data_IF_272243421768
#
_entry.id   IF_272243421768
#
_cell.length_a   1.000
_cell.length_b   1.000
_cell.length_c   1.000
_cell.angle_alpha   90.00
_cell.angle_beta   90.00
_cell.angle_gamma   90.00
#
_symmetry.space_group_name_H-M   'P 1'
#
loop_
_entity.id
_entity.type
_entity.pdbx_description
1 polymer ?
#
# COMPACT_ATOMS: atom_id res chain seq x y z
N UNK A 1 -47.84 0.13 -32.74
CA UNK A 1 -47.28 -0.84 -31.63
C UNK A 1 -46.16 -0.79 -31.06
N UNK A 2 -46.22 -0.87 -29.66
CA UNK A 2 -44.99 0.48 -28.94
C UNK A 2 -44.03 -0.01 -29.67
N UNK A 3 -42.76 0.88 -29.77
CA UNK A 3 -41.68 0.83 -29.93
C UNK A 3 -41.18 1.33 -28.48
N UNK A 4 -40.86 -0.01 -27.86
CA UNK A 4 -40.13 0.02 -26.58
C UNK A 4 -38.59 0.36 -27.10
N UNK A 5 -38.36 1.52 -27.78
CA UNK A 5 -36.84 1.61 -27.22
C UNK A 5 -37.07 2.76 -26.10
N UNK A 6 -36.61 1.52 -25.09
CA UNK A 6 -36.07 1.52 -23.51
C UNK A 6 -34.95 2.59 -23.69
N UNK A 7 -35.41 3.72 -23.73
CA UNK A 7 -34.31 4.58 -23.09
C UNK A 7 -32.93 4.29 -22.38
N UNK A 8 -32.48 3.52 -22.16
CA UNK A 8 -31.37 3.47 -21.53
C UNK A 8 -30.22 4.44 -21.14
N UNK A 9 -30.67 5.50 -21.49
CA UNK A 9 -30.19 6.68 -21.43
C UNK A 9 -30.90 7.26 -20.09
N UNK A 10 -31.50 6.34 -18.77
CA UNK A 10 -32.07 6.71 -17.63
C UNK A 10 -30.79 7.59 -17.12
N UNK A 11 -30.43 9.16 -17.08
CA UNK A 11 -29.97 9.52 -16.65
C UNK A 11 -28.68 9.10 -15.45
N UNK A 12 -27.40 8.96 -16.70
CA UNK A 12 -26.07 8.35 -16.38
C UNK A 12 -26.15 9.53 -15.19
N UNK A 13 -25.74 9.35 -14.04
CA UNK A 13 -25.21 9.70 -12.68
C UNK A 13 -23.50 10.33 -13.10
N UNK A 14 -22.84 9.28 -13.65
CA UNK A 14 -21.68 8.98 -13.75
C UNK A 14 -21.01 7.68 -14.38
N UNK A 15 -19.98 7.75 -15.49
CA UNK A 15 -19.72 6.54 -16.00
C UNK A 15 -18.26 6.34 -16.42
N UNK A 16 -17.46 4.76 -16.03
CA UNK A 16 -16.53 4.69 -16.53
C UNK A 16 -16.46 3.55 -17.45
N UNK A 17 -15.20 2.52 -18.30
CA UNK A 17 -15.15 2.25 -19.16
C UNK A 17 -15.89 0.72 -19.11
N UNK A 18 -16.09 0.50 -18.28
CA UNK A 18 -17.33 -0.77 -17.47
C UNK A 18 -18.50 -0.74 -17.17
N UNK A 19 -18.63 0.56 -16.07
CA UNK A 19 -19.57 0.42 -15.36
C UNK A 19 -20.40 1.68 -15.99
N UNK A 20 -21.58 2.17 -15.70
CA UNK A 20 -22.66 3.30 -15.36
C UNK A 20 -23.39 3.03 -14.25
N UNK A 21 -23.29 4.64 -13.22
CA UNK A 21 -23.77 5.23 -12.51
C UNK A 21 -25.13 5.47 -12.71
N UNK A 22 -26.26 4.66 -12.70
CA UNK A 22 -27.73 5.40 -12.77
C UNK A 22 -28.47 5.95 -11.04
N UNK A 23 -29.38 6.32 -11.58
CA UNK A 23 -30.24 6.59 -9.96
C UNK A 23 -30.75 5.52 -8.85
N UNK A 24 -31.80 4.63 -10.19
CA UNK A 24 -31.63 2.98 -9.63
C UNK A 24 -30.27 1.96 -9.36
N UNK A 25 -29.28 2.61 -9.42
CA UNK A 25 -27.92 1.37 -8.97
C UNK A 25 -26.78 1.65 -9.95
N UNK A 26 -26.23 0.41 -10.13
CA UNK A 26 -24.88 0.03 -10.85
C UNK A 26 -25.49 -0.70 -11.68
N UNK A 27 -24.80 0.13 -13.15
CA UNK A 27 -25.03 -1.24 -14.49
C UNK A 27 -23.26 -1.68 -14.93
N UNK A 28 -23.15 -3.11 -14.90
CA UNK A 28 -21.86 -3.10 -16.34
C UNK A 28 -22.27 -3.34 -17.79
N UNK A 29 -21.89 -2.50 -18.32
CA UNK A 29 -22.21 -1.92 -19.16
C UNK A 29 -22.26 -3.47 -20.23
N UNK A 30 -20.80 -4.08 -20.27
CA UNK A 30 -20.65 -5.42 -21.20
C UNK A 30 -21.53 -6.31 -20.91
N UNK A 31 -22.04 -6.58 -19.72
CA UNK A 31 -22.71 -7.96 -18.76
C UNK A 31 -24.28 -7.58 -19.00
N UNK A 32 -24.44 -6.60 -18.64
CA UNK A 32 -25.72 -5.96 -18.12
C UNK A 32 -25.85 -6.28 -16.48
N UNK A 33 -24.99 -6.49 -16.17
CA UNK A 33 -24.84 -6.76 -14.73
C UNK A 33 -25.51 -5.85 -13.70
N UNK A 34 -27.08 -5.98 -13.15
CA UNK A 34 -27.40 -4.52 -12.45
C UNK A 34 -27.25 -4.73 -10.80
N UNK A 35 -26.24 -3.50 -9.91
CA UNK A 35 -26.53 -3.96 -8.42
C UNK A 35 -27.60 -2.75 -7.97
N UNK A 36 -28.62 -3.02 -7.70
CA UNK A 36 -29.71 -1.89 -7.01
C UNK A 36 -29.17 -1.26 -6.08
N UNK A 37 -29.27 0.39 -6.23
CA UNK A 37 -29.23 1.08 -4.79
C UNK A 37 -29.01 0.74 -3.39
N UNK A 38 -30.42 0.05 -3.19
CA UNK A 38 -30.38 -0.85 -1.90
C UNK A 38 -30.05 -1.70 -1.60
N UNK A 39 -29.64 -2.51 -2.47
CA UNK A 39 -28.44 -3.54 -2.20
C UNK A 39 -26.76 -2.99 -1.79
N UNK A 40 -26.46 -2.06 -2.75
CA UNK A 40 -24.88 -0.97 -2.49
C UNK A 40 -24.53 -1.22 -1.13
N UNK A 41 -25.30 -0.88 0.09
CA UNK A 41 -25.15 -1.54 1.64
C UNK A 41 -25.26 -2.36 1.88
N UNK A 42 -25.68 -3.10 1.66
CA UNK A 42 -25.68 -4.67 1.80
C UNK A 42 -24.65 -5.02 2.98
N UNK A 43 -24.25 -5.62 4.05
CA UNK A 43 -23.63 -6.37 4.96
C UNK A 43 -23.75 -7.42 4.79
N UNK A 44 -22.98 -8.31 4.96
CA UNK A 44 -22.83 -9.91 5.65
C UNK A 44 -22.90 -9.97 7.28
N UNK A 45 -22.90 -11.40 7.36
CA UNK A 45 -23.01 -11.50 8.51
C UNK A 45 -21.50 -11.12 9.42
N UNK A 46 -20.43 -11.00 9.09
CA UNK A 46 -19.18 -10.78 9.60
C UNK A 46 -18.97 -9.19 9.52
N UNK A 47 -19.84 -8.37 9.77
CA UNK A 47 -19.39 -6.65 8.99
C UNK A 47 -19.16 -5.77 7.70
N UNK A 48 -18.71 -7.08 6.98
CA UNK A 48 -18.13 -6.47 5.63
C UNK A 48 -19.02 -6.40 4.62
N UNK A 49 -18.32 -5.90 3.58
CA UNK A 49 -19.57 -5.68 2.53
C UNK A 49 -19.77 -5.93 1.53
N UNK A 50 -20.85 -6.52 1.52
CA UNK A 50 -21.11 -7.86 0.43
C UNK A 50 -20.74 -7.49 -0.79
N UNK A 51 -20.82 -6.54 -1.87
CA UNK A 51 -20.61 -6.41 -3.46
C UNK A 51 -19.05 -6.46 -3.67
N UNK A 52 -18.24 -5.74 -2.61
CA UNK A 52 -16.78 -6.07 -2.95
C UNK A 52 -16.63 -7.65 -2.98
N UNK A 53 -16.92 -8.45 -2.11
CA UNK A 53 -16.62 -9.60 -2.00
C UNK A 53 -17.25 -10.54 -3.05
N UNK A 54 -18.76 -10.19 -3.82
CA UNK A 54 -19.24 -11.04 -4.40
C UNK A 54 -18.91 -10.80 -6.27
N UNK A 55 -18.48 -9.04 -6.20
CA UNK A 55 -18.01 -8.94 -7.53
C UNK A 55 -16.32 -9.31 -7.64
N UNK A 56 -15.82 -9.32 -6.75
CA UNK A 56 -14.32 -10.35 -7.05
C UNK A 56 -14.17 -11.68 -7.42
N UNK A 57 -15.44 -12.63 -6.96
CA UNK A 57 -15.69 -13.95 -7.99
C UNK A 57 -15.54 -13.79 -9.20
N UNK A 58 -15.86 -12.63 -9.73
CA UNK A 58 -16.29 -12.48 -11.16
C UNK A 58 -15.23 -12.30 -11.88
N UNK A 59 -14.39 -13.23 -12.94
CA UNK A 59 -13.66 -13.16 -13.63
C UNK A 59 -13.31 -11.28 -14.87
N UNK A 60 -14.90 -10.72 -15.16
CA UNK A 60 -14.80 -10.23 -15.75
C UNK A 60 -14.76 -8.65 -15.26
N UNK A 61 -14.99 -8.73 -13.83
CA UNK A 61 -14.80 -7.05 -12.88
C UNK A 61 -14.01 -6.79 -12.49
N UNK A 62 -13.48 -5.75 -13.43
CA UNK A 62 -11.56 -5.27 -13.50
C UNK A 62 -11.99 -4.28 -11.86
N UNK A 63 -10.85 -4.46 -10.92
CA UNK A 63 -11.13 -4.48 -9.70
C UNK A 63 -11.18 -2.65 -9.35
N UNK A 64 -10.08 -2.14 -10.02
CA UNK A 64 -9.77 -0.37 -10.29
C UNK A 64 -11.48 -0.18 -10.88
N UNK A 65 -12.04 -0.09 -11.60
CA UNK A 65 -13.23 0.29 -12.27
C UNK A 65 -14.35 -0.01 -11.40
N UNK A 66 -14.54 -0.88 -11.05
CA UNK A 66 -15.71 -1.14 -9.84
C UNK A 66 -15.05 -0.30 -8.78
N UNK A 67 -13.94 -0.04 -8.07
CA UNK A 67 -13.95 0.42 -7.09
C UNK A 67 -14.16 2.13 -7.18
N UNK A 68 -13.66 2.61 -7.84
CA UNK A 68 -13.88 4.30 -8.73
C UNK A 68 -15.60 4.17 -8.39
N UNK A 69 -16.29 3.60 -9.29
CA UNK A 69 -17.87 3.65 -9.35
C UNK A 69 -17.96 3.71 -8.55
N UNK A 70 -17.94 2.45 -7.55
CA UNK A 70 -18.53 2.13 -6.42
C UNK A 70 -18.86 3.31 -5.40
N UNK A 71 -17.53 3.73 -5.25
CA UNK A 71 -17.06 5.13 -4.24
C UNK A 71 -17.96 6.00 -5.13
N UNK A 72 -17.78 6.45 -6.61
CA UNK A 72 -18.85 6.94 -6.65
C UNK A 72 -20.72 7.37 -6.00
N UNK A 73 -20.76 6.05 -6.28
CA UNK A 73 -22.40 5.49 -6.23
C UNK A 73 -22.34 5.83 -4.40
N UNK A 74 -21.16 5.64 -3.28
CA UNK A 74 -21.73 6.23 -2.01
C UNK A 74 -21.90 7.45 -1.92
N UNK A 75 -20.89 8.43 -2.27
CA UNK A 75 -21.19 9.32 -2.38
C UNK A 75 -22.14 10.22 -3.08
N UNK A 76 -22.76 9.67 -4.56
CA UNK A 76 -23.85 10.25 -4.96
C UNK A 76 -25.17 9.60 -3.80
N UNK A 77 -25.45 8.81 -3.49
CA UNK A 77 -26.56 7.88 -2.85
C UNK A 77 -26.27 8.60 -1.28
N UNK A 78 -25.36 9.16 -0.44
CA UNK A 78 -24.87 9.83 0.72
C UNK A 78 -24.92 8.15 1.73
N UNK A 79 -24.12 7.69 0.99
CA UNK A 79 -23.50 5.88 1.63
C UNK A 79 -22.08 6.84 2.59
N UNK A 80 -22.22 6.12 3.92
CA UNK A 80 -20.46 6.39 4.26
C UNK A 80 -19.87 5.31 3.79
N UNK A 81 -18.64 5.67 3.51
CA UNK A 81 -17.19 4.59 3.64
C UNK A 81 -17.04 4.27 4.76
N UNK A 82 -16.66 3.29 4.94
CA UNK A 82 -15.95 3.35 6.47
C UNK A 82 -14.89 2.45 5.97
N UNK A 83 -14.27 1.85 7.43
CA UNK A 83 -12.74 0.61 7.49
C UNK A 83 -13.58 -0.39 6.74
N UNK A 84 -14.49 -1.30 7.11
CA UNK A 84 -15.07 -2.06 6.43
C UNK A 84 -15.15 -2.21 5.00
N UNK A 85 -15.34 -1.16 4.15
CA UNK A 85 -15.35 -1.14 2.65
C UNK A 85 -14.16 -1.28 2.72
N UNK A 86 -12.61 -0.39 2.93
CA UNK A 86 -11.46 -1.08 2.65
C UNK A 86 -10.77 -2.21 2.56
N UNK A 87 -11.43 -2.97 4.01
CA UNK A 87 -11.72 -4.29 4.25
C UNK A 87 -12.00 -5.01 3.46
N UNK A 88 -13.28 -5.01 3.03
CA UNK A 88 -13.68 -5.51 2.29
C UNK A 88 -13.25 -5.41 0.57
N UNK A 89 -12.95 -4.16 0.20
CA UNK A 89 -11.63 -4.72 -0.94
C UNK A 89 -10.58 -5.19 -1.16
N UNK A 90 -9.66 -5.09 -0.04
CA UNK A 90 -8.56 -6.09 -0.05
C UNK A 90 -8.67 -7.57 0.61
N UNK A 91 -9.58 -7.64 0.73
CA UNK A 91 -10.13 -9.16 0.98
C UNK A 91 -10.78 -9.84 -0.48
N UNK A 92 -11.65 -9.30 -1.11
CA UNK A 92 -11.50 -9.70 -2.23
C UNK A 92 -11.09 -9.69 -3.27
N UNK A 93 -10.67 -8.38 -3.80
CA UNK A 93 -9.77 -7.89 -4.61
C UNK A 93 -8.49 -7.78 -4.45
N UNK A 94 -7.78 -8.21 -3.24
CA UNK A 94 -6.39 -8.40 -2.82
C UNK A 94 -5.67 -6.76 -2.70
N UNK A 95 -6.74 -5.69 -2.73
CA UNK A 95 -6.43 -4.35 -2.70
C UNK A 95 -6.07 -4.04 -1.69
N UNK A 96 -4.97 -3.66 -0.85
CA UNK A 96 -4.18 -3.76 -0.26
C UNK A 96 -4.23 -2.01 0.25
N UNK A 97 -5.00 -1.23 1.24
CA UNK A 97 -5.47 0.01 1.26
C UNK A 97 -3.88 0.65 1.21
N UNK A 98 -3.61 1.49 0.48
CA UNK A 98 -2.54 2.34 0.51
C UNK A 98 -2.60 2.75 2.21
N UNK A 99 -1.30 2.53 3.26
CA UNK A 99 -0.82 3.08 4.68
C UNK A 99 -1.46 4.53 4.42
N UNK A 100 -2.39 4.86 5.52
CA UNK A 100 -2.44 6.48 5.21
C UNK A 100 -0.99 6.84 6.01
N UNK A 101 -0.07 6.97 5.55
CA UNK A 101 0.88 7.21 6.00
C UNK A 101 2.32 7.42 5.30
N UNK A 102 1.87 6.44 3.80
CA UNK A 102 3.29 6.58 3.09
C UNK A 102 3.28 7.38 1.99
N UNK A 103 3.29 8.69 1.96
CA UNK A 103 3.43 9.40 0.28
C UNK A 103 5.10 8.81 0.35
N UNK A 104 5.78 8.27 -0.70
CA UNK A 104 7.03 7.71 -1.27
C UNK A 104 6.77 6.50 -1.88
N UNK A 105 6.67 6.62 -3.37
CA UNK A 105 8.08 5.99 -3.66
C UNK A 105 9.54 5.80 -3.59
N UNK A 106 9.41 4.38 -2.73
CA UNK A 106 10.87 3.90 -2.73
C UNK A 106 11.56 3.81 -3.69
N UNK A 107 12.43 4.71 -4.16
CA UNK A 107 13.15 4.13 -5.46
C UNK A 107 13.93 2.39 -5.06
N UNK A 108 14.14 1.85 -5.78
CA UNK A 108 14.28 0.24 -5.81
C UNK A 108 15.85 0.19 -5.80
N UNK A 109 16.97 1.22 -5.73
CA UNK A 109 18.00 1.31 -5.47
C UNK A 109 17.86 1.50 -3.90
N UNK A 110 17.42 1.98 -2.83
CA UNK A 110 17.09 2.11 -1.50
C UNK A 110 16.69 0.48 -1.22
N UNK A 111 16.04 -0.34 -1.81
CA UNK A 111 15.44 -1.76 -1.07
C UNK A 111 16.79 -2.43 -2.01
N UNK A 112 17.79 -2.28 -2.84
CA UNK A 112 18.72 -3.41 -2.87
C UNK A 112 19.89 -2.38 -2.28
N UNK A 113 20.08 -2.95 -1.06
CA UNK A 113 21.42 -2.91 -0.41
C UNK A 113 22.65 -3.34 -1.21
N UNK A 114 23.69 -2.90 -1.22
CA UNK A 114 24.33 -3.57 -2.07
C UNK A 114 25.33 -3.94 -1.22
N UNK A 115 25.97 -4.80 -1.25
CA UNK A 115 26.70 -6.23 -0.29
C UNK A 115 27.72 -5.65 -0.26
N UNK A 116 28.42 -4.14 0.06
CA UNK A 116 29.72 -3.38 0.07
C UNK A 116 30.79 -4.55 0.14
N UNK A 117 31.56 -4.14 -1.00
CA UNK A 117 32.90 -4.97 -1.54
C UNK A 117 33.64 -4.53 -0.17
N UNK A 118 34.13 -5.45 0.36
CA UNK A 118 34.94 -4.88 1.88
C UNK A 118 35.98 -3.83 1.38
N UNK A 119 36.19 -2.78 2.55
CA UNK A 119 37.21 -1.44 2.34
C UNK A 119 38.57 -2.02 1.80
N UNK A 120 39.30 -0.96 0.89
CA UNK A 120 40.35 -1.17 0.56
C UNK A 120 41.47 -1.44 1.68
N UNK A 121 42.36 -2.17 1.53
CA UNK A 121 43.46 -2.34 2.28
C UNK A 121 44.42 -1.22 2.25
N UNK A 122 44.89 -0.61 2.88
CA UNK A 122 46.29 0.43 3.19
C UNK A 122 47.37 -0.04 2.74
N UNK A 123 47.94 0.31 2.18
CA UNK A 123 49.29 -0.71 1.55
C UNK A 123 50.63 -0.52 2.87
N UNK A 124 51.37 -1.48 3.28
CA UNK A 124 52.21 -1.48 4.04
C UNK A 124 53.32 -0.92 3.89
N UNK A 125 53.19 -0.04 5.36
CA UNK A 125 54.00 1.09 5.50
C UNK A 125 55.23 0.42 6.25
N UNK A 126 56.47 0.48 5.57
CA UNK A 126 57.31 -0.24 6.19
C UNK A 126 57.88 0.32 7.39
N UNK A 127 58.42 -0.71 8.59
CA UNK A 127 58.53 -0.38 10.06
C UNK A 127 60.18 0.28 10.04
N UNK A 128 60.89 1.53 10.56
CA UNK A 128 61.67 1.76 10.90
C UNK A 128 61.86 2.26 12.75
N UNK A 129 63.01 2.41 13.33
CA UNK A 129 62.71 1.78 14.84
C UNK A 129 62.68 2.90 15.68
N UNK A 130 62.17 2.91 16.67
CA UNK A 130 61.76 3.32 18.49
C UNK A 130 62.83 4.45 18.61
N UNK A 131 62.50 5.93 19.11
CA UNK A 131 63.96 6.10 20.27
C UNK A 131 62.29 6.20 21.30
N UNK A 132 62.48 6.33 23.10
CA UNK A 132 61.74 6.33 24.06
C UNK A 132 61.93 8.05 24.64
N UNK A 133 61.09 9.00 24.78
CA UNK A 133 61.24 10.25 25.36
C UNK A 133 60.49 10.32 27.29
N UNK A 134 61.27 10.77 27.60
CA UNK A 134 61.19 10.62 29.65
C UNK A 134 59.89 11.29 29.72
N UNK A 135 59.97 10.71 30.68
CA UNK A 135 59.53 11.69 31.86
C UNK A 135 59.08 10.38 33.44
N UNK A 136 59.41 10.50 34.60
CA UNK A 136 60.08 11.48 35.55
C UNK A 136 59.69 11.30 36.93
N UNK A 137 60.51 11.29 37.88
CA UNK A 137 60.15 11.57 39.60
C UNK A 137 59.67 10.24 40.43
N UNK A 138 60.02 10.16 41.41
CA UNK A 138 59.63 9.41 42.32
C UNK A 138 60.89 7.93 42.21
N UNK A 139 62.15 7.49 43.19
CA UNK A 139 62.21 7.52 44.86
C UNK A 139 63.60 6.61 44.65
N UNK A 140 64.42 7.66 45.70
CA UNK A 140 65.90 7.62 46.34
C UNK A 140 65.38 6.94 47.36
N UNK A 141 65.90 5.74 47.60
CA UNK A 141 66.46 4.78 48.75
C UNK A 141 67.25 4.36 48.64
N UNK A 142 68.40 4.73 49.44
CA UNK A 142 69.64 3.83 49.75
C UNK A 142 69.96 2.78 49.90
N UNK A 143 71.01 1.91 49.39
CA UNK A 143 72.58 1.39 49.75
C UNK A 143 72.48 0.36 50.82
N UNK A 144 73.17 -0.69 50.66
CA UNK A 144 74.06 -1.26 51.21
C UNK A 144 73.64 -3.33 51.45
N UNK A 145 74.10 -4.33 50.76
CA UNK A 145 75.05 -4.55 50.78
C UNK A 145 75.71 -5.64 51.91
N UNK A 146 75.78 -7.10 52.04
CA UNK A 146 76.33 -7.86 52.73
C UNK A 146 76.48 -9.01 51.99
N UNK A 147 77.30 -9.42 51.00
CA UNK A 147 78.71 -10.23 51.67
C UNK A 147 78.14 -11.76 51.98
#
# INVERSE_FOLDING_TARGET
>A
MTDLCTDADGDVLFANDDWNLVPEGLEHRATGYFIAREALGARRGDGLWTWPLQLAEKSWCAPRLFREIFLAALERFGMTADEALSRSFAIGFGLRPAPSGCEGFVALGDLLRPRSAARKRPAEAKPAPRLPVRDRAGERVSIGASA
#
